data_IF_588775191285
#
_entry.id   IF_588775191285
#
_cell.length_a   1.000
_cell.length_b   1.000
_cell.length_c   1.000
_cell.angle_alpha   90.00
_cell.angle_beta   90.00
_cell.angle_gamma   90.00
#
_symmetry.space_group_name_H-M   'P 1'
#
loop_
_entity.id
_entity.type
_entity.pdbx_description
1 polymer ?
#
# COMPACT_ATOMS: atom_id res chain seq x y z
N UNK A 1 28.83 -4.43 21.73
CA UNK A 1 29.23 -3.38 21.01
C UNK A 1 28.52 -2.36 20.69
N UNK A 2 29.01 -1.31 19.90
CA UNK A 2 28.35 -0.16 19.68
C UNK A 2 27.78 -0.53 18.21
N UNK A 3 25.97 -0.67 18.21
CA UNK A 3 25.73 -0.79 16.67
C UNK A 3 26.08 0.26 15.58
N UNK A 4 26.29 0.11 14.80
CA UNK A 4 26.71 1.17 13.71
C UNK A 4 25.53 1.85 13.10
N UNK A 5 25.89 3.87 13.52
CA UNK A 5 24.85 4.21 13.08
C UNK A 5 24.17 3.97 11.74
N UNK A 6 22.35 3.78 11.62
CA UNK A 6 21.92 3.31 10.48
C UNK A 6 21.58 4.88 9.56
N UNK A 7 22.57 4.52 8.30
CA UNK A 7 23.07 5.36 7.08
C UNK A 7 21.34 5.47 6.64
N UNK A 8 20.47 6.59 6.74
CA UNK A 8 19.26 5.88 5.46
C UNK A 8 19.48 6.53 4.44
N UNK A 9 19.31 5.66 3.11
CA UNK A 9 19.40 5.80 2.32
C UNK A 9 18.78 7.19 2.02
N UNK A 10 19.88 7.90 0.95
CA UNK A 10 19.36 9.22 0.65
C UNK A 10 18.30 9.21 -0.48
N UNK A 11 17.24 9.10 -0.15
CA UNK A 11 16.16 9.73 -0.81
C UNK A 11 16.64 11.32 -1.53
N UNK A 12 17.26 11.50 -2.68
CA UNK A 12 17.13 12.38 -3.31
C UNK A 12 15.40 13.20 -3.32
N UNK A 13 15.45 14.28 -2.44
CA UNK A 13 14.22 14.81 -2.56
C UNK A 13 13.83 14.98 -3.94
N UNK A 14 12.51 14.93 -4.58
CA UNK A 14 12.13 14.86 -6.11
C UNK A 14 12.50 16.35 -6.19
N UNK A 15 12.40 17.13 -7.68
CA UNK A 15 13.27 18.13 -7.72
C UNK A 15 11.47 18.98 -7.61
N UNK A 16 12.05 20.43 -7.19
CA UNK A 16 10.90 21.54 -6.92
C UNK A 16 10.24 21.25 -7.56
N UNK A 17 9.20 21.05 -7.12
CA UNK A 17 7.96 20.84 -8.05
C UNK A 17 7.01 22.35 -8.23
N UNK A 18 7.67 23.13 -9.60
CA UNK A 18 6.88 24.28 -10.10
C UNK A 18 5.32 24.95 -9.90
N UNK A 19 5.23 25.75 -9.11
CA UNK A 19 3.70 25.92 -8.75
C UNK A 19 2.84 25.48 -9.76
N UNK A 20 1.96 24.85 -10.00
CA UNK A 20 0.71 24.35 -10.86
C UNK A 20 -0.01 25.03 -10.65
N UNK A 21 -0.35 26.00 -10.89
CA UNK A 21 -1.81 26.53 -11.53
C UNK A 21 -2.43 26.10 -12.64
N UNK A 22 -2.52 24.95 -12.49
CA UNK A 22 -3.37 24.67 -13.74
C UNK A 22 -5.16 24.54 -13.03
N UNK A 23 -6.20 25.30 -13.85
CA UNK A 23 -7.29 25.28 -13.56
C UNK A 23 -7.61 23.31 -13.39
N UNK A 24 -7.87 22.66 -12.49
CA UNK A 24 -8.54 21.17 -12.47
C UNK A 24 -9.84 21.45 -13.05
N UNK A 25 -9.43 20.54 -14.32
CA UNK A 25 -10.85 19.73 -15.51
C UNK A 25 -11.50 19.10 -13.93
N UNK A 26 -12.85 18.99 -13.73
CA UNK A 26 -13.95 18.21 -13.25
C UNK A 26 -13.46 16.92 -13.53
N UNK A 27 -13.16 15.84 -11.89
CA UNK A 27 -12.81 14.46 -12.44
C UNK A 27 -13.85 13.93 -13.10
N UNK A 28 -13.35 13.65 -14.58
CA UNK A 28 -14.34 12.84 -15.16
C UNK A 28 -14.86 11.30 -14.28
N UNK A 29 -16.23 11.29 -14.54
CA UNK A 29 -16.65 10.40 -13.63
C UNK A 29 -15.99 8.56 -14.09
N UNK A 30 -15.76 8.42 -12.81
CA UNK A 30 -14.61 7.49 -12.52
C UNK A 30 -15.99 6.09 -13.88
N UNK A 31 -15.07 5.65 -14.70
CA UNK A 31 -16.18 4.77 -15.06
C UNK A 31 -16.06 3.71 -14.48
N UNK A 32 -17.06 2.82 -13.99
CA UNK A 32 -16.65 1.43 -13.55
C UNK A 32 -15.92 0.44 -13.90
N UNK A 33 -15.29 -0.05 -13.27
CA UNK A 33 -13.85 -1.03 -13.74
C UNK A 33 -14.95 -2.28 -14.64
N UNK A 34 -14.54 -2.71 -15.84
CA UNK A 34 -14.95 -4.12 -16.73
C UNK A 34 -14.87 -5.22 -15.97
N UNK A 35 -13.93 -5.28 -15.20
CA UNK A 35 -13.52 -6.39 -14.31
C UNK A 35 -13.08 -6.18 -13.21
N UNK A 36 -13.38 -7.33 -12.41
CA UNK A 36 -12.67 -7.27 -10.80
C UNK A 36 -12.41 -8.49 -9.99
N UNK A 37 -11.07 -8.63 -9.66
CA UNK A 37 -10.71 -9.80 -8.84
C UNK A 37 -10.36 -9.64 -7.21
N UNK A 38 -10.93 -10.38 -6.91
CA UNK A 38 -10.58 -10.25 -5.25
C UNK A 38 -9.41 -10.93 -4.86
N UNK A 39 -8.49 -10.75 -4.42
CA UNK A 39 -6.87 -10.89 -4.16
C UNK A 39 -7.12 -11.69 -2.53
N UNK A 40 -8.57 -11.03 -1.89
CA UNK A 40 -8.86 -12.45 -0.66
C UNK A 40 -9.48 -13.44 -0.82
N UNK A 41 -9.33 -13.81 -2.06
CA UNK A 41 -10.31 -15.06 -2.38
C UNK A 41 -8.94 -16.05 -2.76
N UNK A 42 -9.06 -17.20 -2.15
CA UNK A 42 -8.08 -18.53 -3.12
C UNK A 42 -8.03 -18.43 -4.72
N UNK A 43 -9.23 -18.49 -5.54
CA UNK A 43 -9.03 -18.29 -6.90
C UNK A 43 -8.60 -17.02 -6.99
N UNK A 44 -8.40 -15.45 -6.53
CA UNK A 44 -8.44 -14.29 -6.90
C UNK A 44 -7.06 -14.34 -6.79
N UNK A 45 -6.50 -14.76 -5.67
CA UNK A 45 -4.87 -14.93 -5.31
C UNK A 45 -4.33 -15.98 -6.12
N UNK A 46 -4.77 -16.93 -6.38
CA UNK A 46 -3.76 -18.03 -7.54
C UNK A 46 -3.94 -17.45 -8.81
N UNK A 47 -5.07 -16.85 -9.08
CA UNK A 47 -4.77 -15.87 -10.53
C UNK A 47 -3.97 -15.06 -10.81
N UNK A 48 -3.55 -14.46 -9.91
CA UNK A 48 -2.17 -13.47 -9.49
C UNK A 48 -0.90 -13.99 -9.24
N UNK A 49 -0.95 -15.16 -8.76
CA UNK A 49 0.04 -15.63 -8.01
C UNK A 49 0.34 -15.33 -6.83
N UNK A 50 -0.69 -14.59 -5.89
CA UNK A 50 -0.28 -13.86 -4.84
C UNK A 50 0.14 -14.87 -3.71
N UNK A 51 0.52 -14.59 -3.18
CA UNK A 51 0.85 -14.96 -1.63
C UNK A 51 1.10 -13.70 -0.76
N UNK A 52 0.38 -13.75 -0.11
CA UNK A 52 0.53 -12.77 1.30
C UNK A 52 0.90 -13.10 2.47
N UNK A 53 1.82 -12.27 2.93
CA UNK A 53 2.80 -12.52 4.18
C UNK A 53 2.43 -11.15 5.07
N UNK A 54 2.13 -11.64 6.27
CA UNK A 54 1.96 -10.56 7.86
C UNK A 54 3.08 -10.90 8.54
N UNK A 55 3.92 -9.74 8.84
CA UNK A 55 4.17 -9.19 10.21
C UNK A 55 3.74 -8.11 10.94
N UNK A 56 4.10 -8.53 12.27
CA UNK A 56 3.88 -7.04 13.30
C UNK A 56 5.16 -6.45 12.88
N UNK A 57 4.59 -4.39 12.65
CA UNK A 57 5.39 -3.82 12.18
C UNK A 57 5.77 -2.85 13.81
N UNK A 58 6.81 -1.84 13.81
CA UNK A 58 7.40 -1.15 14.72
C UNK A 58 7.76 0.56 14.16
N UNK A 59 7.06 1.00 15.13
CA UNK A 59 7.57 2.78 14.79
C UNK A 59 8.81 3.13 15.63
N UNK A 60 9.71 3.41 15.12
CA UNK A 60 11.07 3.73 15.96
C UNK A 60 10.74 5.51 15.65
N UNK A 61 11.56 6.09 16.60
CA UNK A 61 11.74 7.40 16.83
C UNK A 61 12.91 7.73 16.40
N UNK A 62 13.34 8.55 15.93
CA UNK A 62 14.71 9.08 15.25
C UNK A 62 14.60 10.62 15.18
N UNK A 63 15.98 11.20 14.95
CA UNK A 63 16.11 13.07 14.89
C UNK A 63 15.46 13.09 13.55
N UNK A 64 14.97 14.35 13.72
CA UNK A 64 14.19 14.65 12.35
C UNK A 64 15.55 15.36 11.55
N UNK A 65 15.42 15.16 10.40
CA UNK A 65 16.13 15.33 9.37
C UNK A 65 16.22 17.35 9.72
N UNK A 66 17.30 18.01 9.46
CA UNK A 66 17.57 19.66 9.79
C UNK A 66 16.69 20.05 8.34
N UNK A 67 15.45 20.24 8.45
CA UNK A 67 15.14 20.99 7.19
C UNK A 67 14.51 22.22 8.34
N UNK A 68 15.38 23.66 7.62
CA UNK A 68 15.15 24.61 8.23
C UNK A 68 13.66 25.27 8.27
N UNK A 69 12.64 24.38 7.24
CA UNK A 69 11.38 24.71 7.44
C UNK A 69 10.67 24.05 8.16
N UNK A 70 10.85 23.01 8.84
CA UNK A 70 9.94 22.45 9.41
C UNK A 70 10.92 22.02 11.29
N UNK A 71 10.43 23.14 12.16
CA UNK A 71 10.61 23.02 13.14
C UNK A 71 10.31 21.01 14.17
N UNK A 72 10.44 20.30 13.59
CA UNK A 72 10.69 18.86 14.02
C UNK A 72 11.55 18.50 14.84
N UNK A 73 11.73 18.47 15.81
CA UNK A 73 12.73 18.02 16.78
C UNK A 73 12.96 16.07 16.27
N UNK A 74 11.90 15.73 16.02
CA UNK A 74 11.87 14.06 15.91
C UNK A 74 10.81 13.63 14.89
N UNK A 75 11.04 12.47 14.01
CA UNK A 75 10.34 12.22 13.26
C UNK A 75 9.95 10.33 13.49
N UNK A 76 9.47 9.72 12.43
CA UNK A 76 9.33 8.15 13.11
C UNK A 76 10.12 7.38 11.53
N UNK A 77 10.66 6.24 11.76
CA UNK A 77 10.71 5.54 10.95
C UNK A 77 9.94 4.56 11.39
N UNK A 78 9.87 3.41 10.09
CA UNK A 78 8.93 2.28 10.28
C UNK A 78 9.65 1.22 9.93
N UNK A 79 10.02 0.07 11.20
CA UNK A 79 10.89 -1.28 10.96
C UNK A 79 9.89 -2.49 10.87
N UNK A 80 10.29 -3.33 10.18
CA UNK A 80 11.05 -3.25 9.06
C UNK A 80 10.90 -2.53 7.86
N UNK A 81 12.05 -2.23 7.12
CA UNK A 81 11.45 -1.41 5.71
C UNK A 81 10.74 -2.23 4.54
N UNK A 82 9.88 -2.95 4.53
CA UNK A 82 9.71 -3.84 4.12
C UNK A 82 8.62 -3.02 2.79
N UNK A 83 8.66 -1.82 2.51
CA UNK A 83 8.30 -1.20 1.50
C UNK A 83 9.41 -1.23 0.21
N UNK A 84 10.89 -1.56 0.85
CA UNK A 84 11.87 -1.46 -0.41
C UNK A 84 11.57 -2.73 -1.46
N UNK A 85 12.15 -2.41 -2.20
CA UNK A 85 12.26 -3.49 -3.36
C UNK A 85 12.84 -4.80 -3.26
N UNK A 86 12.54 -5.89 -3.29
CA UNK A 86 13.21 -6.99 -3.03
C UNK A 86 13.48 -7.18 -1.82
N UNK A 87 12.73 -6.60 -0.80
CA UNK A 87 12.65 -6.77 0.57
C UNK A 87 12.21 -8.43 0.84
N UNK A 88 13.36 -9.27 1.76
CA UNK A 88 13.42 -10.55 1.88
C UNK A 88 11.86 -10.69 3.16
N UNK A 89 11.06 -11.44 2.74
CA UNK A 89 9.59 -11.40 3.77
C UNK A 89 9.42 -13.20 3.43
N UNK A 90 10.93 -13.88 3.19
CA UNK A 90 10.26 -15.25 3.06
C UNK A 90 10.54 -15.95 4.87
N UNK A 91 10.74 -15.38 5.69
CA UNK A 91 10.37 -15.46 7.13
C UNK A 91 9.10 -14.96 7.36
N UNK A 92 8.49 -14.49 6.92
CA UNK A 92 7.61 -14.24 7.66
C UNK A 92 5.85 -15.39 7.47
N UNK A 93 5.25 -14.89 8.83
CA UNK A 93 3.90 -15.72 8.42
C UNK A 93 3.35 -15.66 7.30
N UNK A 94 2.84 -16.80 6.59
CA UNK A 94 1.93 -16.94 5.54
C UNK A 94 0.61 -16.48 5.62
N UNK A 95 -0.01 -15.95 5.08
CA UNK A 95 -1.32 -15.42 5.65
C UNK A 95 -2.41 -16.07 4.15
N UNK A 96 -3.24 -16.74 4.65
CA UNK A 96 -4.15 -17.55 3.42
C UNK A 96 -5.05 -16.82 2.76
N UNK A 97 -5.23 -16.12 1.72
CA UNK A 97 -6.05 -14.84 1.20
C UNK A 97 -7.22 -14.47 1.87
N UNK A 98 -8.00 -16.32 2.13
CA UNK A 98 -9.16 -15.73 3.03
C UNK A 98 -8.96 -15.17 4.84
N UNK A 99 -7.82 -15.24 4.72
CA UNK A 99 -7.39 -15.04 6.34
C UNK A 99 -6.55 -13.53 6.24
N UNK A 100 -6.76 -13.29 5.56
CA UNK A 100 -5.74 -11.58 5.59
C UNK A 100 -6.53 -10.88 5.89
N UNK A 101 -8.28 -10.97 5.79
CA UNK A 101 -9.36 -9.80 6.59
C UNK A 101 -9.31 -10.26 8.10
N UNK A 102 -8.58 -11.37 8.24
CA UNK A 102 -9.30 -11.28 9.83
C UNK A 102 -8.44 -10.01 10.75
N UNK A 103 -9.24 -10.18 11.93
CA UNK A 103 -9.27 -8.92 13.07
C UNK A 103 -8.19 -8.86 13.62
N UNK A 104 -7.02 -7.78 13.95
CA UNK A 104 -5.99 -7.55 14.77
C UNK A 104 -5.76 -6.90 15.63
N UNK A 105 -5.24 -6.55 16.36
CA UNK A 105 -4.54 -5.21 17.40
C UNK A 105 -5.57 -5.63 18.79
N UNK A 106 -7.00 -5.78 18.72
CA UNK A 106 -7.62 -6.07 19.87
C UNK A 106 -7.88 -4.81 21.18
N UNK A 107 -8.04 -3.63 20.28
CA UNK A 107 -7.90 -2.91 21.08
C UNK A 107 -7.46 -1.75 21.33
N UNK A 108 -6.11 -2.26 20.91
CA UNK A 108 -4.48 -1.73 21.11
C UNK A 108 -3.68 -0.85 19.34
N UNK A 109 -3.25 0.00 19.70
CA UNK A 109 -2.36 0.84 18.45
C UNK A 109 -1.70 -0.42 18.36
N UNK A 110 -1.92 -0.65 17.00
CA UNK A 110 -0.80 -1.44 16.30
C UNK A 110 -0.47 -1.48 15.31
N UNK A 111 0.79 -1.71 14.25
CA UNK A 111 1.18 -1.89 13.08
C UNK A 111 1.08 -3.09 12.95
N UNK A 112 1.10 -3.13 11.18
CA UNK A 112 1.22 -4.43 10.52
C UNK A 112 1.68 -4.31 9.23
N UNK A 113 2.85 -4.83 8.66
CA UNK A 113 2.84 -5.17 7.39
C UNK A 113 2.03 -6.39 7.16
N UNK A 114 1.68 -5.85 5.80
CA UNK A 114 1.20 -7.24 4.33
C UNK A 114 1.94 -6.62 2.83
N UNK A 115 2.57 -8.00 2.86
CA UNK A 115 3.19 -8.46 1.81
C UNK A 115 2.66 -9.31 0.85
N UNK A 116 2.87 -8.96 -0.75
CA UNK A 116 2.57 -9.79 -2.01
C UNK A 116 3.57 -9.66 -3.17
N UNK A 117 3.11 -10.00 -4.27
CA UNK A 117 3.80 -9.89 -5.11
C UNK A 117 2.38 -10.38 -6.32
N UNK A 118 2.20 -9.46 -6.93
CA UNK A 118 1.22 -9.66 -8.42
C UNK A 118 1.65 -9.97 -9.50
N UNK A 119 1.23 -10.95 -10.12
CA UNK A 119 1.71 -11.14 -11.20
C UNK A 119 0.84 -11.25 -12.33
N UNK A 120 0.54 -10.15 -13.28
CA UNK A 120 -0.96 -9.92 -13.97
C UNK A 120 -0.81 -11.08 -15.06
N UNK A 121 -1.84 -12.18 -15.04
CA UNK A 121 -1.78 -13.50 -16.04
C UNK A 121 -2.60 -12.63 -17.15
N UNK A 122 -2.50 -13.77 -18.50
CA UNK A 122 -3.36 -13.20 -19.33
C UNK A 122 -4.40 -13.34 -19.60
N UNK A 123 -5.13 -14.13 -18.67
CA UNK A 123 -6.63 -14.30 -18.38
C UNK A 123 -6.82 -14.31 -16.58
N UNK A 124 -7.58 -12.89 -16.28
CA UNK A 124 -7.84 -12.93 -14.89
C UNK A 124 -9.23 -13.61 -14.95
N UNK A 125 -9.80 -14.73 -14.25
CA UNK A 125 -11.19 -15.01 -14.62
C UNK A 125 -11.81 -15.12 -15.57
N UNK A 126 -11.38 -15.09 -17.10
CA UNK A 126 -12.35 -15.25 -18.00
C UNK A 126 -11.80 -14.02 -18.46
N UNK A 127 -11.11 -12.64 -18.20
CA UNK A 127 -11.05 -11.24 -18.63
C UNK A 127 -9.40 -11.65 -19.05
N UNK A 128 -9.30 -10.92 -20.48
CA UNK A 128 -8.09 -11.01 -20.96
C UNK A 128 -7.60 -9.49 -20.99
N UNK A 129 -6.32 -9.76 -20.23
CA UNK A 129 -5.81 -8.36 -19.25
C UNK A 129 -4.86 -7.82 -20.13
N UNK A 130 -4.35 -7.73 -21.45
CA UNK A 130 -3.60 -7.24 -22.23
C UNK A 130 -4.34 -6.50 -22.47
N UNK A 131 -3.20 -5.12 -22.24
CA UNK A 131 -3.40 -3.80 -22.53
C UNK A 131 -4.50 -3.12 -22.00
N UNK A 132 -5.02 -3.46 -20.99
CA UNK A 132 -6.09 -3.13 -19.95
C UNK A 132 -5.47 -2.09 -19.01
N UNK A 133 -6.22 -1.14 -18.08
CA UNK A 133 -5.81 -0.59 -17.24
C UNK A 133 -5.61 -1.07 -15.97
N UNK A 134 -5.36 -1.74 -14.85
CA UNK A 134 -5.07 -2.29 -13.80
C UNK A 134 -4.84 -1.08 -12.68
N UNK A 135 -5.91 -1.36 -11.75
CA UNK A 135 -5.86 -0.21 -10.58
C UNK A 135 -5.92 -1.35 -8.85
N UNK A 136 -5.03 -1.34 -8.68
CA UNK A 136 -5.37 -2.08 -7.06
C UNK A 136 -5.79 -0.79 -6.32
N UNK A 137 -7.00 -1.77 -5.98
CA UNK A 137 -8.27 -1.17 -4.32
C UNK A 137 -7.44 -2.15 -3.57
N UNK A 138 -7.51 -1.16 -2.25
CA UNK A 138 -6.72 -1.79 -0.86
C UNK A 138 -7.74 -0.84 0.45
N UNK A 139 -8.09 -1.42 1.16
CA UNK A 139 -8.88 -0.42 2.65
C UNK A 139 -8.63 -1.46 3.33
N UNK A 140 -8.26 -1.08 4.37
CA UNK A 140 -7.84 -1.08 5.74
C UNK A 140 -8.34 -0.02 6.55
N UNK A 141 -8.65 -0.74 7.51
CA UNK A 141 -9.86 0.11 8.67
C UNK A 141 -8.64 -0.28 9.91
N UNK A 142 -8.03 0.80 10.31
CA UNK A 142 -8.32 2.18 10.06
C UNK A 142 -7.97 2.90 9.41
N UNK A 143 -6.36 2.86 8.85
CA UNK A 143 -5.64 3.72 8.36
C UNK A 143 -4.33 2.15 7.43
N UNK A 144 -4.11 2.50 5.93
CA UNK A 144 -3.26 2.40 5.53
C UNK A 144 -2.18 3.00 4.61
N UNK A 145 -0.77 2.96 4.44
CA UNK A 145 -0.08 3.33 3.17
C UNK A 145 0.63 2.07 2.50
N UNK A 146 0.42 2.51 1.19
CA UNK A 146 0.29 1.34 -0.06
C UNK A 146 1.63 1.55 -0.93
N UNK A 147 2.16 0.82 -1.15
CA UNK A 147 3.31 1.48 -2.00
C UNK A 147 3.34 -0.12 -2.81
N UNK A 148 3.73 0.13 -4.26
CA UNK A 148 3.82 -0.30 -5.49
C UNK A 148 5.74 -0.21 -5.67
N UNK A 149 5.99 -1.52 -5.96
CA UNK A 149 7.47 -1.58 -6.42
C UNK A 149 8.00 -0.39 -5.76
N UNK A 150 8.25 -0.64 -4.63
CA UNK A 150 9.07 0.36 -3.68
C UNK A 150 8.60 1.92 -3.96
N UNK A 151 7.63 2.54 -4.48
CA UNK A 151 6.98 3.46 -4.97
C UNK A 151 5.72 4.05 -3.95
N UNK A 152 5.53 4.76 -3.20
CA UNK A 152 3.80 5.34 -2.61
C UNK A 152 3.46 6.15 -3.39
N UNK A 153 2.83 6.32 -4.68
CA UNK A 153 2.15 7.03 -5.20
C UNK A 153 1.48 7.98 -5.07
N UNK A 154 2.21 9.30 -4.96
CA UNK A 154 1.26 10.72 -4.51
C UNK A 154 1.16 11.42 -5.67
N UNK A 155 0.04 12.36 -5.37
CA UNK A 155 -0.28 13.51 -6.39
C UNK A 155 -0.10 14.65 -5.59
N UNK A 156 0.83 15.48 -6.47
CA UNK A 156 1.52 16.91 -6.07
C UNK A 156 0.22 17.68 -5.84
N UNK A 157 -0.52 18.18 -4.43
CA UNK A 157 -1.03 19.27 -4.09
C UNK A 157 -2.23 18.68 -3.65
N UNK A 158 -2.11 17.20 -3.30
CA UNK A 158 -3.37 16.47 -2.64
C UNK A 158 -2.53 15.48 -1.91
N UNK A 159 -3.49 15.00 -1.18
CA UNK A 159 -3.11 13.53 -0.09
C UNK A 159 -3.73 12.44 -1.50
N UNK A 160 -2.69 11.72 -1.91
CA UNK A 160 -2.83 11.00 -2.84
C UNK A 160 -4.24 9.85 -2.75
N UNK A 161 -4.85 9.61 -3.65
CA UNK A 161 -5.54 8.36 -2.91
C UNK A 161 -5.17 7.58 -3.19
N UNK A 162 -4.23 7.06 -3.16
CA UNK A 162 -3.11 5.91 -2.67
C UNK A 162 -2.26 5.98 -0.75
N UNK A 163 -2.73 7.12 -0.71
CA UNK A 163 -1.28 7.13 0.62
C UNK A 163 -2.08 7.18 1.98
N UNK A 164 -3.48 8.04 2.08
CA UNK A 164 -3.96 8.58 3.90
C UNK A 164 -5.24 7.97 3.46
N UNK A 165 -5.55 7.50 2.98
CA UNK A 165 -7.36 6.78 3.69
C UNK A 165 -7.37 5.69 4.59
N UNK A 166 -8.02 6.14 5.59
CA UNK A 166 -8.28 5.31 7.00
C UNK A 166 -9.64 5.58 6.79
N UNK A 167 -9.90 4.89 7.72
CA UNK A 167 -11.81 4.20 8.02
C UNK A 167 -13.11 4.12 6.60
N UNK A 168 -12.80 3.01 6.21
CA UNK A 168 -13.98 2.81 5.11
C UNK A 168 -13.25 3.33 3.52
N UNK A 169 -12.02 4.13 3.46
CA UNK A 169 -11.50 4.85 2.07
C UNK A 169 -10.77 3.97 1.41
N UNK A 170 -11.02 3.45 0.43
CA UNK A 170 -10.29 2.29 -0.33
C UNK A 170 -8.81 3.61 -1.22
N UNK A 171 -7.51 2.92 -0.57
CA UNK A 171 -6.66 3.28 -1.44
C UNK A 171 -6.71 3.07 -3.00
N UNK A 172 -6.12 3.38 -3.92
CA UNK A 172 -6.69 2.76 -5.22
C UNK A 172 -5.10 4.17 -6.11
N UNK A 173 -4.44 2.49 -6.45
CA UNK A 173 -3.04 2.41 -7.30
C UNK A 173 -3.20 1.94 -8.62
N UNK A 174 -2.96 3.02 -9.60
CA UNK A 174 -2.53 2.59 -10.63
C UNK A 174 -1.51 1.13 -11.17
N UNK A 175 -1.57 0.27 -11.65
CA UNK A 175 -0.62 -0.51 -11.90
C UNK A 175 0.17 -0.35 -13.15
N UNK A 176 1.28 -0.16 -13.17
CA UNK A 176 2.41 0.09 -14.35
C UNK A 176 2.33 1.28 -14.64
N UNK A 177 2.74 1.81 -15.68
CA UNK A 177 2.98 3.53 -16.11
C UNK A 177 1.32 3.81 -16.99
N UNK A 178 0.32 3.05 -16.81
CA UNK A 178 -1.13 3.12 -17.25
C UNK A 178 -1.52 1.68 -17.84
N UNK A 179 -1.52 1.23 -18.36
CA UNK A 179 -1.72 -0.27 -19.20
C UNK A 179 -0.46 -1.59 -18.64
N UNK A 180 -1.42 -2.98 -18.23
CA UNK A 180 -0.53 -3.75 -18.45
C UNK A 180 -0.56 -4.82 -18.97
N UNK A 181 0.12 -5.36 -19.08
CA UNK A 181 0.91 -7.08 -19.91
C UNK A 181 0.75 -8.17 -19.19
N UNK A 182 0.70 -9.10 -19.75
CA UNK A 182 0.49 -10.60 -19.05
C UNK A 182 2.44 -10.66 -18.75
N UNK A 183 2.02 -11.31 -17.32
CA UNK A 183 3.49 -10.93 -17.04
C UNK A 183 4.22 -10.23 -16.37
N UNK A 184 3.45 -9.12 -16.39
CA UNK A 184 3.99 -7.74 -15.14
C UNK A 184 4.13 -7.88 -14.02
N UNK A 185 5.04 -7.46 -12.97
CA UNK A 185 5.53 -7.89 -11.56
C UNK A 185 5.23 -6.81 -10.91
N UNK A 186 4.16 -6.85 -9.67
CA UNK A 186 4.41 -5.72 -9.00
C UNK A 186 4.29 -6.13 -7.43
N UNK A 187 5.40 -5.77 -6.97
CA UNK A 187 5.49 -5.66 -5.53
C UNK A 187 4.79 -5.07 -4.39
N UNK A 188 3.81 -5.81 -4.02
CA UNK A 188 2.82 -4.72 -2.79
C UNK A 188 3.40 -5.06 -1.73
N UNK A 189 3.26 -3.57 -0.72
CA UNK A 189 3.46 -3.34 0.62
C UNK A 189 2.25 -3.05 1.04
N UNK A 190 1.87 -3.19 1.74
CA UNK A 190 0.92 -2.23 3.14
C UNK A 190 1.09 -2.39 4.20
N UNK A 191 1.42 -1.01 4.48
CA UNK A 191 1.69 -0.79 6.40
C UNK A 191 -0.09 -0.29 6.47
N UNK A 192 0.45 -0.45 7.53
CA UNK A 192 -1.49 -0.92 8.09
C UNK A 192 -1.36 -0.47 9.76
N UNK A 193 -2.58 0.54 10.20
CA UNK A 193 -2.56 0.83 11.51
C UNK A 193 -4.01 0.85 12.02
N UNK A 194 -3.79 0.03 13.05
CA UNK A 194 -5.21 0.18 14.40
C UNK A 194 -5.05 1.50 15.39
N UNK A 195 -5.91 2.50 15.36
CA UNK A 195 -5.99 3.56 15.87
C UNK A 195 -7.38 4.16 15.79
N UNK A 196 -7.94 4.83 16.47
CA UNK A 196 -7.40 5.78 18.00
C UNK A 196 -7.10 5.05 18.90
N UNK A 197 -5.70 5.98 20.08
CA UNK A 197 -6.33 5.47 21.44
C UNK A 197 -7.09 5.21 21.80
N UNK A 198 -8.20 6.30 21.99
CA UNK A 198 -8.85 6.72 22.31
C UNK A 198 -10.19 5.93 22.41
N UNK A 199 -9.95 4.63 21.17
CA UNK A 199 -11.52 3.99 20.83
C UNK A 199 -11.35 3.20 21.34
N UNK A 200 -12.85 2.63 21.20
CA UNK A 200 -13.68 1.61 21.96
C UNK A 200 -12.73 0.31 22.49
N UNK A 201 -13.26 -0.96 23.36
CA UNK A 201 -12.32 -1.85 23.56
C UNK A 201 -12.27 -3.09 22.08
N UNK A 202 -13.54 -2.58 21.55
CA UNK A 202 -13.29 -3.31 20.08
C UNK A 202 -12.85 -3.31 18.91
N UNK A 203 -12.26 -1.84 19.13
CA UNK A 203 -11.37 -1.30 17.95
C UNK A 203 -10.36 -2.56 17.66
N UNK A 204 -9.52 -2.86 16.01
CA UNK A 204 -9.00 -3.76 15.63
C UNK A 204 -8.66 -3.06 14.36
N UNK A 205 -7.63 -3.26 13.85
CA UNK A 205 -7.06 -3.75 12.66
C UNK A 205 -7.70 -4.54 11.62
N UNK A 206 -8.39 -4.23 10.75
CA UNK A 206 -9.30 -4.63 9.82
C UNK A 206 -8.65 -4.78 8.32
N UNK A 207 -7.94 -5.56 7.33
CA UNK A 207 -7.38 -5.20 6.27
C UNK A 207 -9.28 -5.75 5.63
N UNK A 208 -9.95 -4.93 4.84
CA UNK A 208 -11.46 -5.08 4.18
C UNK A 208 -10.93 -5.93 3.01
N UNK A 209 -10.70 -4.85 2.59
CA UNK A 209 -10.45 -5.23 0.71
C UNK A 209 -9.09 -5.13 0.21
N UNK A 210 -8.78 -6.38 -1.04
CA UNK A 210 -7.87 -5.90 -1.36
C UNK A 210 -8.13 -6.58 -3.09
N UNK A 211 -8.15 -6.20 -3.97
CA UNK A 211 -8.97 -6.02 -5.22
C UNK A 211 -8.14 -5.58 -6.53
N UNK A 212 -8.33 -6.01 -7.78
CA UNK A 212 -7.62 -5.78 -8.86
C UNK A 212 -8.41 -5.51 -9.78
N UNK A 213 -8.83 -4.35 -9.97
CA UNK A 213 -10.15 -3.36 -10.73
C UNK A 213 -9.36 -2.79 -12.18
N UNK A 214 -10.02 -3.80 -13.59
CA UNK A 214 -9.56 -3.44 -14.92
C UNK A 214 -10.57 -2.52 -15.45
N UNK A 215 -10.01 -1.41 -16.16
CA UNK A 215 -10.62 -1.11 -17.27
C UNK A 215 -10.31 -0.93 -18.46
N UNK A 216 -11.14 -0.09 -19.80
CA UNK A 216 -10.75 -0.17 -20.69
C UNK A 216 -11.44 0.91 -21.50
#
# INVERSE_FOLDING_TARGET
>A
MPTAPYIRPTHSLPPAIPPLLQPQLPLAPLLPPVHVVDLMTDAGSAAFGAVWRAKAAKLVECPALSDARLAFKTTYDIEPHAELPGFDDSGWELEPATDVGGKRGGGMVSFHWFRTTLTIPAHAAGFDTAGAKAVLRVNVDDYAEVWVNGAMPRTAGRPSPATIQGFNMPNRLVLGDNLVSPGDKFEIAVFAINGPISAVPANFLWFREAKVEFFR
#
